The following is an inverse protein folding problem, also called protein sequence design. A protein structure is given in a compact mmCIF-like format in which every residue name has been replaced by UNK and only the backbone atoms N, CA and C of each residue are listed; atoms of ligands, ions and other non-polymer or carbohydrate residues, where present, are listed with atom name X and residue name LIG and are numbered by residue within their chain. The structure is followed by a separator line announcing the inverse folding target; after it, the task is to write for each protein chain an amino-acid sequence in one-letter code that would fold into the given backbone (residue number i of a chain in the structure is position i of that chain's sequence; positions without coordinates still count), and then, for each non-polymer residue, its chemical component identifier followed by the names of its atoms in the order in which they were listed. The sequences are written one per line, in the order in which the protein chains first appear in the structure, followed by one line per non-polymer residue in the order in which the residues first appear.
data_IF_249424939503
#
_entry.id   IF_249424939503
#
_cell.length_a   1.000
_cell.length_b   1.000
_cell.length_c   1.000
_cell.angle_alpha   90.00
_cell.angle_beta   90.00
_cell.angle_gamma   90.00
#
_symmetry.space_group_name_H-M   'P 1'
#
loop_
_entity.id
_entity.type
_entity.pdbx_description
1 polymer ?
#
# COMPACT_ATOMS: atom_id res chain seq x y z
N UNK A 1 -24.12 16.04 -18.36
CA UNK A 1 -25.61 15.25 -17.09
C UNK A 1 -24.07 14.40 -16.20
N UNK A 2 -23.31 13.28 -16.34
CA UNK A 2 -22.85 12.67 -15.67
C UNK A 2 -21.85 13.22 -14.43
N UNK A 3 -21.02 14.36 -15.51
CA UNK A 3 -20.20 15.48 -14.41
C UNK A 3 -20.95 16.11 -13.24
N UNK A 4 -22.08 16.32 -13.55
CA UNK A 4 -22.96 17.33 -12.86
C UNK A 4 -23.40 16.50 -11.63
N UNK A 5 -23.80 14.69 -11.70
CA UNK A 5 -23.85 14.00 -10.92
C UNK A 5 -22.99 13.16 -10.23
N UNK A 6 -21.30 13.27 -10.78
CA UNK A 6 -20.15 13.05 -10.04
C UNK A 6 -20.12 14.20 -8.71
N UNK A 7 -20.02 15.21 -9.04
CA UNK A 7 -19.91 16.41 -8.53
C UNK A 7 -21.14 16.47 -7.16
N UNK A 8 -22.14 16.28 -7.36
CA UNK A 8 -22.96 15.91 -6.18
C UNK A 8 -22.94 14.67 -5.56
N UNK A 9 -22.37 13.61 -5.69
CA UNK A 9 -21.63 12.25 -5.25
C UNK A 9 -20.60 12.88 -4.20
N UNK A 10 -19.91 13.79 -4.88
CA UNK A 10 -18.44 14.29 -4.18
C UNK A 10 -18.84 15.31 -3.06
N UNK A 11 -19.94 15.72 -3.06
CA UNK A 11 -20.17 16.91 -2.45
C UNK A 11 -20.73 16.03 -1.21
N UNK A 12 -21.61 15.23 -1.16
CA UNK A 12 -22.58 14.09 -0.39
C UNK A 12 -21.37 13.49 0.22
N UNK A 13 -20.10 12.81 -0.70
CA UNK A 13 -19.31 12.22 0.56
C UNK A 13 -18.41 13.00 1.36
N UNK A 14 -18.14 14.50 0.75
CA UNK A 14 -17.23 15.32 1.19
C UNK A 14 -17.82 15.57 3.05
N UNK A 15 -19.32 15.78 2.79
CA UNK A 15 -19.97 16.21 3.62
C UNK A 15 -20.24 15.37 5.03
N UNK A 16 -20.72 14.06 4.51
CA UNK A 16 -21.09 13.24 5.81
C UNK A 16 -19.79 11.76 6.03
N UNK A 17 -18.59 11.56 4.70
CA UNK A 17 -17.89 10.36 5.55
C UNK A 17 -17.10 10.65 6.76
N UNK A 18 -17.21 10.02 7.59
CA UNK A 18 -15.82 10.74 8.89
C UNK A 18 -14.99 9.75 8.33
N UNK A 19 -13.98 10.05 9.34
CA UNK A 19 -12.56 9.49 9.06
C UNK A 19 -12.67 7.89 9.35
N UNK A 20 -11.48 7.62 8.67
CA UNK A 20 -11.71 6.00 8.84
C UNK A 20 -11.34 5.63 10.13
N UNK A 21 -10.39 6.16 11.15
CA UNK A 21 -10.94 5.80 12.91
C UNK A 21 -12.67 5.63 13.24
N UNK A 22 -12.84 6.54 12.96
CA UNK A 22 -14.60 6.45 13.23
C UNK A 22 -15.11 5.15 13.12
N UNK A 23 -15.03 5.26 11.61
CA UNK A 23 -15.53 3.65 11.19
C UNK A 23 -15.15 2.37 11.72
N UNK A 24 -13.88 2.17 12.12
CA UNK A 24 -13.47 1.44 12.93
C UNK A 24 -14.39 1.28 14.70
N UNK A 25 -14.77 2.58 15.18
CA UNK A 25 -14.92 2.46 16.47
C UNK A 25 -16.77 1.99 16.40
N UNK A 26 -17.11 2.85 15.26
CA UNK A 26 -18.71 2.42 14.35
C UNK A 26 -18.69 1.24 14.95
N UNK A 27 -17.77 0.45 13.71
CA UNK A 27 -18.16 -0.78 13.50
C UNK A 27 -17.75 -1.89 14.58
N UNK A 28 -16.81 -1.82 15.49
CA UNK A 28 -16.75 -2.14 16.64
C UNK A 28 -18.14 -2.10 17.69
N UNK A 29 -18.27 -1.43 17.70
CA UNK A 29 -19.77 -1.37 18.65
C UNK A 29 -21.30 -1.86 17.84
N UNK A 30 -21.14 -2.19 16.87
CA UNK A 30 -22.05 -2.36 16.10
C UNK A 30 -21.56 -3.94 16.20
N UNK A 31 -20.45 -4.24 15.66
CA UNK A 31 -20.48 -6.17 15.78
C UNK A 31 -20.64 -6.28 17.62
N UNK A 32 -20.02 -5.60 18.41
CA UNK A 32 -20.94 -6.05 19.45
C UNK A 32 -22.36 -5.61 19.83
N UNK A 33 -22.58 -5.32 19.20
CA UNK A 33 -24.17 -5.36 19.50
C UNK A 33 -24.94 -6.35 18.34
N UNK A 34 -24.78 -6.76 17.12
CA UNK A 34 -24.75 -7.87 16.89
C UNK A 34 -24.68 -9.14 17.57
N UNK A 35 -23.12 -9.48 18.11
CA UNK A 35 -23.23 -10.51 18.89
C UNK A 35 -24.11 -10.63 20.14
N UNK A 36 -24.68 -9.36 20.71
CA UNK A 36 -25.64 -9.43 21.82
C UNK A 36 -26.92 -10.07 21.71
N UNK A 37 -27.21 -8.80 20.45
CA UNK A 37 -28.72 -9.09 20.25
C UNK A 37 -28.90 -10.35 19.51
N UNK A 38 -28.09 -10.67 18.09
CA UNK A 38 -28.51 -12.05 17.61
C UNK A 38 -28.05 -13.02 18.37
N UNK A 39 -27.03 -13.26 18.99
CA UNK A 39 -26.38 -14.60 19.43
C UNK A 39 -26.72 -14.80 21.14
N UNK A 40 -27.26 -13.72 21.74
CA UNK A 40 -28.07 -13.50 22.89
C UNK A 40 -26.14 -13.73 23.99
N UNK A 41 -24.99 -12.76 23.58
CA UNK A 41 -23.74 -12.95 24.01
C UNK A 41 -23.54 -12.36 24.84
N UNK A 42 -23.18 -12.40 26.36
CA UNK A 42 -23.08 -11.87 27.07
C UNK A 42 -22.02 -10.87 27.01
N UNK A 43 -22.79 -9.68 27.72
CA UNK A 43 -21.36 -8.11 27.50
C UNK A 43 -19.99 -8.56 27.65
N UNK A 44 -19.76 -8.91 28.63
CA UNK A 44 -18.69 -9.23 29.60
C UNK A 44 -17.76 -10.14 28.21
N UNK A 45 -18.25 -10.83 27.92
CA UNK A 45 -17.61 -12.11 26.53
C UNK A 45 -17.55 -11.08 25.52
N UNK A 46 -18.44 -10.52 25.31
CA UNK A 46 -17.89 -9.60 24.09
C UNK A 46 -17.09 -8.59 23.91
N UNK A 47 -16.44 -8.25 25.47
CA UNK A 47 -15.67 -6.82 25.63
C UNK A 47 -14.04 -7.95 25.81
N UNK A 48 -14.46 -9.47 26.38
CA UNK A 48 -13.24 -10.05 26.46
C UNK A 48 -12.58 -10.38 25.15
N UNK A 49 -13.60 -10.53 24.27
CA UNK A 49 -13.64 -11.16 22.60
C UNK A 49 -12.63 -10.23 22.42
N UNK A 50 -13.24 -8.90 22.23
CA UNK A 50 -12.56 -7.72 22.04
C UNK A 50 -11.02 -7.58 21.89
N UNK A 51 -10.98 -7.67 23.37
CA UNK A 51 -9.73 -7.34 24.07
C UNK A 51 -8.65 -8.74 23.54
N UNK A 52 -8.63 -9.97 23.68
CA UNK A 52 -8.30 -11.31 22.83
C UNK A 52 -8.12 -10.80 21.46
N UNK A 53 -8.87 -10.81 20.84
CA UNK A 53 -8.80 -10.07 19.60
C UNK A 53 -7.72 -8.82 19.02
N UNK A 54 -7.91 -8.05 19.85
CA UNK A 54 -7.06 -7.14 19.77
C UNK A 54 -5.11 -6.90 19.25
N UNK A 55 -4.67 -8.09 20.02
CA UNK A 55 -3.29 -8.09 19.75
C UNK A 55 -3.13 -9.41 18.53
N UNK A 56 -4.14 -10.18 18.55
CA UNK A 56 -3.91 -11.19 17.19
C UNK A 56 -2.99 -10.54 15.98
N UNK A 57 -3.26 -9.75 15.42
CA UNK A 57 -2.83 -9.13 14.37
C UNK A 57 -1.17 -8.55 14.52
N UNK A 58 -0.62 -8.02 15.60
CA UNK A 58 0.45 -7.09 15.64
C UNK A 58 1.40 -7.83 14.78
N UNK A 59 2.11 -8.92 14.36
CA UNK A 59 3.07 -9.13 13.59
C UNK A 59 2.68 -8.75 12.12
N UNK A 60 1.35 -9.09 11.62
CA UNK A 60 1.08 -8.72 10.43
C UNK A 60 0.79 -7.51 10.41
N UNK A 61 0.48 -6.66 11.20
CA UNK A 61 0.06 -5.09 10.88
C UNK A 61 1.78 -4.48 10.54
N UNK A 62 2.44 -5.06 11.59
CA UNK A 62 4.08 -4.66 11.61
C UNK A 62 4.27 -4.94 10.00
N UNK A 63 4.41 -6.11 9.44
CA UNK A 63 4.88 -6.48 8.27
C UNK A 63 3.90 -5.57 7.24
N UNK A 64 2.71 -5.06 7.31
CA UNK A 64 2.11 -3.97 5.99
C UNK A 64 3.02 -2.53 6.76
N UNK A 65 2.95 -2.18 7.97
CA UNK A 65 3.84 -1.11 8.29
C UNK A 65 5.36 -1.26 7.37
N UNK A 66 6.02 -1.72 7.65
CA UNK A 66 7.22 -2.05 6.84
C UNK A 66 7.30 -2.12 5.73
N UNK A 67 6.41 -2.57 5.15
CA UNK A 67 6.26 -3.21 3.63
C UNK A 67 5.66 -1.69 2.81
N UNK A 68 4.78 -0.56 3.46
CA UNK A 68 4.84 0.48 3.10
C UNK A 68 5.86 1.67 3.39
N UNK A 69 6.43 1.54 4.66
CA UNK A 69 7.58 2.44 4.81
C UNK A 69 9.05 2.60 4.01
N UNK A 70 9.09 1.27 3.64
CA UNK A 70 10.16 0.82 3.02
C UNK A 70 10.05 0.74 1.40
N UNK A 71 8.65 0.57 1.00
CA UNK A 71 8.21 1.28 -0.35
C UNK A 71 8.59 2.35 -0.73
N UNK A 72 7.97 3.41 0.14
CA UNK A 72 7.85 4.54 0.13
C UNK A 72 9.71 5.44 0.28
N UNK A 73 9.91 4.86 1.25
CA UNK A 73 11.63 4.70 1.44
C UNK A 73 12.29 5.11 -0.17
N UNK A 74 12.24 3.60 -0.83
CA UNK A 74 12.43 3.12 -2.21
C UNK A 74 12.07 4.55 -3.30
N UNK A 75 10.64 5.19 -2.99
CA UNK A 75 10.46 5.95 -4.01
C UNK A 75 11.11 7.60 -3.61
N UNK A 76 11.77 7.50 -2.33
CA UNK A 76 12.40 8.68 -2.13
C UNK A 76 13.91 8.63 -2.42
N UNK A 77 14.33 7.67 -3.13
CA UNK A 77 15.50 7.41 -3.43
C UNK A 77 15.86 8.55 -4.68
N UNK A 78 16.75 8.65 -4.85
CA UNK A 78 17.91 9.80 -6.06
C UNK A 78 17.68 9.30 -7.12
N UNK A 79 17.46 7.88 -7.23
CA UNK A 79 18.23 7.14 -8.40
C UNK A 79 16.29 7.13 -9.22
N UNK A 80 15.30 6.47 -8.23
CA UNK A 80 13.78 6.88 -8.66
C UNK A 80 13.56 8.21 -9.03
N UNK A 81 13.90 9.54 -8.37
CA UNK A 81 13.85 10.45 -8.75
C UNK A 81 14.28 10.65 -10.45
N UNK A 82 15.43 10.53 -10.57
CA UNK A 82 16.18 10.71 -11.93
C UNK A 82 15.47 9.90 -12.79
N UNK A 83 15.08 8.57 -12.82
CA UNK A 83 14.00 7.77 -13.60
C UNK A 83 13.26 8.48 -13.90
N UNK A 84 12.18 9.32 -13.16
CA UNK A 84 10.68 9.69 -13.02
C UNK A 84 10.85 11.23 -13.99
N UNK A 85 12.56 11.92 -14.00
CA UNK A 85 13.23 12.48 -14.75
C UNK A 85 13.13 12.88 -16.09
N UNK A 86 13.81 11.89 -16.47
CA UNK A 86 14.32 10.79 -17.54
C UNK A 86 12.61 10.59 -18.30
N UNK A 87 12.22 9.97 -17.56
CA UNK A 87 10.85 9.15 -18.01
C UNK A 87 9.74 10.80 -18.54
N UNK A 88 9.63 11.81 -17.91
CA UNK A 88 8.66 12.85 -17.52
C UNK A 88 9.18 14.02 -19.50
N UNK A 89 10.72 13.62 -19.48
CA UNK A 89 10.95 14.46 -20.77
C UNK A 89 10.17 13.65 -22.03
N UNK A 90 9.93 12.71 -22.10
CA UNK A 90 9.08 12.11 -23.25
C UNK A 90 7.98 12.04 -22.96
N UNK A 91 6.98 12.60 -21.99
CA UNK A 91 5.68 12.99 -22.26
C UNK A 91 5.50 14.11 -22.22
N UNK A 92 4.69 14.66 -22.94
CA UNK A 92 4.41 15.91 -23.48
C UNK A 92 2.73 16.47 -23.97
N UNK A 93 2.24 15.49 -23.92
CA UNK A 93 0.65 15.86 -24.08
C UNK A 93 -0.22 15.60 -23.08
N UNK A 94 -1.94 15.96 -22.31
CA UNK A 94 -1.93 16.17 -20.81
C UNK A 94 -2.24 14.35 -20.64
N UNK A 95 -3.16 14.08 -22.34
CA UNK A 95 -3.85 12.50 -22.12
C UNK A 95 -2.35 11.56 -22.32
N UNK A 96 -1.09 11.71 -22.75
CA UNK A 96 -0.48 10.43 -22.24
C UNK A 96 0.27 10.49 -20.71
N UNK A 97 0.16 11.87 -20.13
CA UNK A 97 0.28 11.72 -18.51
C UNK A 97 -0.59 10.79 -17.45
N UNK A 98 -1.69 10.59 -18.15
CA UNK A 98 -2.89 9.73 -17.76
C UNK A 98 -2.18 7.98 -18.04
N UNK A 99 -1.93 7.95 -19.23
CA UNK A 99 -1.49 6.39 -19.52
C UNK A 99 -0.77 6.09 -18.82
N UNK A 100 0.38 7.17 -18.87
CA UNK A 100 1.90 6.87 -18.19
C UNK A 100 2.06 6.64 -16.84
N UNK A 101 1.03 7.43 -16.04
CA UNK A 101 1.05 7.26 -14.64
C UNK A 101 0.20 5.47 -14.50
N UNK A 102 -0.80 5.63 -15.46
CA UNK A 102 -1.31 4.08 -14.56
C UNK A 102 -0.60 2.73 -15.58
N UNK A 103 0.13 2.96 -16.66
CA UNK A 103 0.62 2.34 -16.85
C UNK A 103 1.95 1.30 -15.59
N UNK A 104 2.81 3.14 -15.59
CA UNK A 104 3.79 2.63 -14.71
C UNK A 104 3.21 2.46 -13.60
N UNK A 105 2.52 3.14 -12.35
CA UNK A 105 1.58 2.61 -11.42
C UNK A 105 1.47 1.11 -11.44
N UNK A 106 0.76 0.57 -12.19
CA UNK A 106 0.02 -0.78 -12.29
C UNK A 106 1.42 -1.44 -12.62
N UNK A 107 2.41 -1.03 -13.36
CA UNK A 107 3.78 -2.30 -13.09
C UNK A 107 4.28 -2.09 -11.65
N UNK A 108 4.29 -0.71 -11.01
CA UNK A 108 5.16 -0.91 -9.69
C UNK A 108 4.05 -1.29 -8.45
N UNK A 109 2.93 -1.43 -8.74
CA UNK A 109 1.80 -1.85 -7.88
C UNK A 109 1.97 -3.30 -8.36
N UNK A 110 2.07 -3.76 -9.09
CA UNK A 110 2.07 -5.81 -9.07
C UNK A 110 4.04 -6.18 -8.93
N UNK A 111 4.22 -5.02 -8.59
CA UNK A 111 5.62 -5.51 -7.36
C UNK A 111 4.96 -5.38 -6.02
N UNK A 112 4.83 -4.00 -5.83
CA UNK A 112 4.36 -3.96 -4.07
C UNK A 112 3.48 -2.58 -4.18
N UNK A 113 2.26 -2.90 -3.90
CA UNK A 113 1.25 -2.05 -3.63
C UNK A 113 1.98 -0.81 -2.95
N UNK A 114 2.65 -0.82 -2.05
CA UNK A 114 3.64 0.11 -1.02
C UNK A 114 4.70 1.32 -2.82
N UNK A 115 4.78 0.72 -3.66
CA UNK A 115 5.46 1.19 -4.35
C UNK A 115 4.08 2.29 -5.25
N UNK A 116 2.90 2.18 -5.06
CA UNK A 116 1.89 3.20 -5.84
C UNK A 116 2.42 4.93 -5.69
N UNK A 117 2.97 4.80 -4.66
CA UNK A 117 3.76 6.46 -3.88
C UNK A 117 4.26 6.97 -4.67
N UNK A 118 5.34 6.29 -5.79
CA UNK A 118 6.14 6.52 -6.91
C UNK A 118 5.75 6.99 -7.95
N UNK A 119 4.39 5.93 -8.30
CA UNK A 119 3.45 6.25 -9.26
C UNK A 119 2.95 7.91 -9.20
N UNK A 120 2.34 8.46 -7.46
CA UNK A 120 1.75 9.36 -6.87
C UNK A 120 2.94 10.55 -7.21
N UNK A 121 4.47 9.91 -6.63
CA UNK A 121 5.33 11.46 -7.26
C UNK A 121 5.39 11.41 -8.43
N UNK A 122 5.28 11.01 -9.69
CA UNK A 122 5.25 10.91 -11.13
C UNK A 122 4.27 11.54 -10.95
N UNK A 123 2.97 11.27 -10.99
CA UNK A 123 1.51 12.12 -11.12
C UNK A 123 2.19 13.70 -10.69
N UNK A 124 2.09 13.54 -9.82
CA UNK A 124 2.59 15.27 -9.15
C UNK A 124 3.67 15.73 -10.33
N UNK A 125 4.75 15.46 -10.19
CA UNK A 125 5.64 16.24 -11.25
C UNK A 125 5.48 16.37 -12.37
N UNK A 126 4.33 15.37 -13.33
CA UNK A 126 4.00 15.43 -14.69
C UNK A 126 3.19 16.78 -15.10
N UNK A 127 2.22 16.40 -13.51
CA UNK A 127 1.40 17.62 -13.60
C UNK A 127 1.24 19.45 -13.44
N UNK A 128 2.80 19.35 -12.31
CA UNK A 128 3.63 20.32 -12.44
C UNK A 128 4.39 20.61 -13.93
N UNK A 129 4.42 20.08 -14.70
CA UNK A 129 5.07 19.90 -15.99
C UNK A 129 4.57 20.41 -17.05
N UNK A 130 3.06 19.50 -17.05
CA UNK A 130 2.55 19.89 -18.37
C UNK A 130 1.27 20.43 -17.53
N UNK A 131 0.97 21.59 -18.56
CA UNK A 131 -0.44 22.44 -18.50
C UNK A 131 -1.91 22.03 -18.88
N UNK A 132 -2.70 21.79 -18.75
CA UNK A 132 -4.24 20.96 -18.80
C UNK A 132 -4.38 19.47 -18.30
N UNK A 133 -3.61 19.08 -17.65
CA UNK A 133 -3.86 17.97 -16.71
C UNK A 133 -4.83 18.20 -15.87
N UNK A 134 -6.10 17.51 -16.03
CA UNK A 134 -6.87 17.38 -14.72
C UNK A 134 -6.31 16.37 -13.51
N UNK A 135 -6.11 17.38 -12.63
CA UNK A 135 -5.18 16.82 -11.17
C UNK A 135 -6.36 16.10 -10.84
N UNK A 136 -7.28 16.26 -10.77
CA UNK A 136 -8.41 15.22 -9.47
C UNK A 136 -8.63 13.86 -10.63
N UNK A 137 -8.54 13.95 -11.97
CA UNK A 137 -8.53 12.80 -12.83
C UNK A 137 -7.20 11.77 -12.57
N UNK A 138 -6.29 12.60 -12.43
CA UNK A 138 -4.56 12.28 -12.28
C UNK A 138 -4.48 11.51 -11.36
N UNK A 139 -5.50 11.89 -9.94
CA UNK A 139 -5.17 11.32 -8.50
C UNK A 139 -6.13 9.88 -8.77
N UNK A 140 -7.48 10.23 -9.49
CA UNK A 140 -8.52 8.68 -9.51
C UNK A 140 -7.19 7.98 -10.37
N UNK A 141 -6.56 8.73 -11.84
CA UNK A 141 -5.48 7.50 -12.55
C UNK A 141 -4.48 7.05 -11.28
N UNK A 142 -3.96 7.88 -10.54
CA UNK A 142 -2.95 7.37 -9.69
C UNK A 142 -3.88 5.73 -8.46
N UNK A 143 -4.77 6.41 -7.90
CA UNK A 143 -5.59 5.29 -7.59
C UNK A 143 -5.85 4.11 -8.16
N UNK A 144 -6.45 4.07 -9.30
CA UNK A 144 -6.24 3.20 -10.14
C UNK A 144 -5.37 2.45 -10.65
N UNK A 145 -4.44 2.75 -10.74
CA UNK A 145 -3.34 1.88 -11.34
C UNK A 145 -2.95 1.15 -9.82
N UNK A 146 -2.90 1.62 -8.29
CA UNK A 146 -2.92 0.62 -7.38
C UNK A 146 -2.99 -0.38 -7.54
N UNK A 147 -4.93 -0.67 -7.67
CA UNK A 147 -5.71 -1.81 -7.83
C UNK A 147 -5.12 -2.96 -7.97
N UNK A 148 -3.95 -3.22 -9.10
CA UNK A 148 -3.04 -4.56 -9.92
C UNK A 148 -2.71 -5.05 -9.04
N UNK A 149 -2.37 -4.46 -7.84
CA UNK A 149 -1.25 -5.06 -6.78
C UNK A 149 -2.04 -6.28 -5.83
N UNK A 150 -3.40 -6.23 -5.94
CA UNK A 150 -4.26 -7.39 -5.34
C UNK A 150 -4.04 -8.70 -6.82
N UNK A 151 -3.16 -8.44 -7.59
CA UNK A 151 -2.68 -9.43 -8.84
C UNK A 151 -1.32 -9.88 -8.85
N UNK A 152 -0.81 -8.85 -8.16
CA UNK A 152 0.23 -8.83 -8.10
C UNK A 152 1.23 -9.75 -6.90
N UNK A 153 2.41 -9.23 -7.09
CA UNK A 153 3.56 -10.00 -6.30
C UNK A 153 3.71 -9.21 -4.75
N UNK A 154 2.93 -8.71 -4.34
CA UNK A 154 3.04 -8.06 -2.88
C UNK A 154 1.76 -8.42 -2.58
N UNK A 155 0.58 -9.03 -3.41
CA UNK A 155 -0.69 -9.83 -2.82
C UNK A 155 -0.71 -10.04 -1.07
N UNK A 156 -1.37 -9.41 -0.57
CA UNK A 156 -1.55 -9.80 1.13
C UNK A 156 -1.76 -10.86 1.57
N UNK A 157 -3.33 -11.19 0.69
CA UNK A 157 -3.89 -12.35 0.94
C UNK A 157 -2.79 -14.43 0.41
N UNK A 158 -3.22 -13.99 -1.12
CA UNK A 158 -1.81 -14.84 -1.38
C UNK A 158 -0.35 -14.76 -0.39
N UNK A 159 0.25 -13.87 -0.11
CA UNK A 159 1.56 -13.65 0.94
C UNK A 159 1.14 -14.24 2.42
N UNK A 160 0.07 -13.55 3.02
CA UNK A 160 -0.16 -14.17 4.04
C UNK A 160 -0.23 -15.80 4.02
N UNK A 161 -1.17 -16.46 3.07
CA UNK A 161 -1.38 -17.60 3.03
C UNK A 161 -0.27 -18.55 2.56
N UNK A 162 0.68 -18.52 2.35
CA UNK A 162 1.63 -19.06 1.95
C UNK A 162 2.82 -18.49 3.17
N UNK A 163 2.47 -17.92 4.02
CA UNK A 163 3.35 -17.38 5.47
C UNK A 163 3.08 -18.82 6.48
N UNK A 164 4.25 -19.45 6.67
CA UNK A 164 4.27 -20.18 7.75
C UNK A 164 3.32 -19.47 9.00
N UNK A 165 3.06 -20.38 9.89
CA UNK A 165 2.48 -20.24 10.96
C UNK A 165 1.12 -18.73 11.27
N UNK A 166 0.84 -18.50 9.93
CA UNK A 166 -0.09 -17.33 10.27
C UNK A 166 -1.08 -17.45 10.73
N UNK A 167 -2.21 -16.73 10.88
CA UNK A 167 -3.34 -16.56 11.84
C UNK A 167 -4.33 -17.51 11.51
N UNK A 168 -4.71 -17.61 10.27
CA UNK A 168 -5.81 -19.11 9.31
C UNK A 168 -4.78 -19.92 9.78
N UNK A 169 -3.76 -20.42 9.76
CA UNK A 169 -3.32 -21.60 9.69
C UNK A 169 -3.65 -22.19 11.95
N UNK A 170 -3.10 -21.07 12.42
CA UNK A 170 -2.88 -20.76 14.28
C UNK A 170 -4.16 -21.14 14.75
N UNK A 171 -5.45 -20.61 13.76
CA UNK A 171 -6.50 -20.57 14.49
C UNK A 171 -7.79 -21.30 14.04
N UNK A 172 -6.99 -22.43 13.39
CA UNK A 172 -7.80 -23.89 12.61
C UNK A 172 -8.57 -23.26 11.81
N UNK A 173 -7.71 -22.64 10.74
CA UNK A 173 -8.87 -21.98 9.54
C UNK A 173 -8.37 -23.04 8.69
N UNK A 174 -7.46 -22.58 8.30
CA UNK A 174 -6.77 -23.91 7.25
C UNK A 174 -6.28 -24.78 8.16
N UNK A 175 -6.05 -25.96 7.37
CA UNK A 175 -4.57 -27.19 7.73
C UNK A 175 -3.90 -27.09 7.32
N UNK A 176 -3.30 -25.98 6.05
CA UNK A 176 -1.60 -25.92 5.88
C UNK A 176 -1.80 -24.55 5.20
N UNK A 177 -0.36 -23.91 4.85
CA UNK A 177 -0.30 -23.01 3.93
C UNK A 177 -0.68 -23.22 2.52
N UNK A 178 -1.25 -22.19 1.97
CA UNK A 178 -1.64 -22.23 0.38
C UNK A 178 -0.29 -21.40 -0.81
N UNK A 179 0.51 -22.31 -0.86
CA UNK A 179 1.79 -21.87 -2.18
C UNK A 179 1.28 -20.57 -3.19
N UNK A 180 2.13 -19.84 -3.06
CA UNK A 180 1.97 -18.43 -4.61
C UNK A 180 2.06 -19.10 -5.81
N UNK A 181 2.63 -20.09 -6.12
CA UNK A 181 2.38 -20.87 -7.43
C UNK A 181 1.00 -21.15 -7.70
N UNK A 182 -0.11 -21.85 -6.75
CA UNK A 182 -1.29 -22.13 -6.94
C UNK A 182 -2.21 -21.31 -7.10
N UNK A 183 -1.91 -19.67 -6.38
CA UNK A 183 -2.91 -18.51 -6.26
C UNK A 183 -1.91 -17.39 -7.54
N UNK A 184 -1.06 -16.77 -6.72
CA UNK A 184 -0.17 -15.52 -8.11
C UNK A 184 -0.23 -15.96 -9.31
N UNK A 185 0.45 -17.89 -9.48
CA UNK A 185 0.81 -18.24 -10.22
C UNK A 185 -0.25 -19.41 -11.02
N UNK A 186 -1.56 -18.40 -10.72
CA UNK A 186 -2.45 -19.18 -11.44
C UNK A 186 -3.07 -18.58 -12.97
N UNK A 187 -3.57 -19.67 -13.95
CA UNK A 187 -3.88 -18.91 -14.67
C UNK A 187 -4.69 -17.74 -15.17
N UNK A 188 -5.42 -17.82 -14.33
CA UNK A 188 -6.92 -16.76 -13.92
C UNK A 188 -6.10 -15.42 -13.40
N UNK A 189 -5.18 -15.63 -12.39
CA UNK A 189 -4.34 -14.30 -12.06
C UNK A 189 -3.83 -13.42 -13.12
N UNK A 190 -2.48 -14.50 -13.82
CA UNK A 190 -2.19 -14.01 -15.09
C UNK A 190 -2.63 -13.34 -16.08
N UNK A 191 -4.10 -13.70 -16.66
CA UNK A 191 -5.04 -13.55 -17.78
C UNK A 191 -5.40 -11.95 -16.93
N UNK A 192 -5.59 -11.85 -15.54
CA UNK A 192 -6.52 -10.52 -14.68
C UNK A 192 -5.16 -9.45 -14.91
N UNK A 193 -4.22 -9.88 -14.72
CA UNK A 193 -2.59 -9.00 -15.05
C UNK A 193 -2.51 -8.60 -16.05
N UNK A 194 -2.76 -9.46 -17.63
CA UNK A 194 -2.69 -8.78 -18.80
C UNK A 194 -3.78 -7.98 -19.11
N UNK A 195 -5.04 -8.50 -18.44
CA UNK A 195 -6.10 -7.65 -18.75
C UNK A 195 -5.94 -5.97 -18.24
N UNK A 196 -5.30 -5.79 -16.66
CA UNK A 196 -5.38 -4.65 -16.34
C UNK A 196 -3.95 -3.81 -16.94
N UNK A 197 -3.01 -4.96 -17.10
CA UNK A 197 -2.14 -3.54 -17.61
C UNK A 197 -2.38 -3.43 -19.21
N UNK A 198 -3.22 -4.23 -19.91
CA UNK A 198 -3.00 -3.24 -21.14
C UNK A 198 -4.47 -2.58 -21.44
N UNK A 199 -5.53 -3.15 -21.13
CA UNK A 199 -6.97 -2.36 -21.06
C UNK A 199 -7.15 -1.02 -19.99
N UNK A 200 -6.27 -1.39 -18.58
CA UNK A 200 -6.95 -0.28 -17.64
C UNK A 200 -5.76 1.05 -18.31
N UNK A 201 -4.90 1.22 -18.63
CA UNK A 201 -4.18 2.31 -19.50
C UNK A 201 -5.02 2.83 -20.27
N UNK A 202 -5.42 2.11 -21.28
CA UNK A 202 -6.22 2.48 -22.43
C UNK A 202 -7.63 3.12 -21.78
N UNK A 203 -8.44 2.06 -20.82
CA UNK A 203 -9.86 2.70 -20.88
C UNK A 203 -9.47 4.13 -19.73
N UNK A 204 -8.03 4.34 -18.88
CA UNK A 204 -8.12 5.49 -18.14
C UNK A 204 -8.01 6.83 -19.77
N UNK A 205 -7.16 6.68 -20.53
CA UNK A 205 -6.74 7.51 -21.47
C UNK A 205 -7.89 7.91 -22.39
N UNK A 206 -9.04 6.85 -22.28
CA UNK A 206 -9.95 7.50 -23.40
C UNK A 206 -11.37 7.91 -22.43
N UNK A 207 -11.54 7.61 -21.28
CA UNK A 207 -12.19 7.96 -19.95
C UNK A 207 -11.65 9.96 -19.69
N UNK A 208 -10.55 10.13 -20.29
CA UNK A 208 -10.25 11.70 -20.04
C UNK A 208 -10.65 12.46 -20.17
N UNK A 209 -11.21 13.41 -19.17
CA UNK A 209 -12.02 14.43 -19.56
C UNK A 209 -11.24 15.30 -20.57
N UNK A 210 -12.44 15.85 -21.52
CA UNK A 210 -11.92 17.08 -22.63
C UNK A 210 -11.93 18.30 -22.45
N UNK A 211 -12.60 19.00 -21.35
CA UNK A 211 -12.48 20.34 -21.18
C UNK A 211 -11.62 20.40 -19.44
N UNK A 212 -11.13 20.85 -19.33
CA UNK A 212 -10.04 21.10 -18.25
C UNK A 212 -9.99 22.58 -17.51
N UNK A 213 -11.31 23.25 -17.47
CA UNK A 213 -11.51 24.25 -16.80
C UNK A 213 -10.79 24.99 -15.29
N UNK A 214 -9.74 25.30 -14.82
CA UNK A 214 -9.06 25.48 -14.31
C UNK A 214 -9.07 24.43 -12.91
N UNK A 215 -9.20 23.26 -13.35
CA UNK A 215 -8.92 21.81 -12.29
C UNK A 215 -7.43 21.45 -12.61
N UNK A 216 -6.52 22.16 -13.50
CA UNK A 216 -4.68 21.98 -13.09
C UNK A 216 -3.87 22.01 -11.61
N UNK A 217 -3.04 21.35 -11.75
CA UNK A 217 -2.45 21.57 -10.18
C UNK A 217 -2.21 22.88 -9.78
N UNK A 218 -1.50 23.79 -11.01
CA UNK A 218 -1.25 24.78 -11.00
C UNK A 218 -1.98 25.63 -10.38
N UNK A 219 -3.17 25.33 -11.00
CA UNK A 219 -4.62 26.58 -10.48
C UNK A 219 -5.41 25.72 -9.27
N UNK A 220 -5.19 24.93 -8.80
CA UNK A 220 -5.56 24.63 -6.85
C UNK A 220 -4.36 24.64 -6.13
N UNK A 221 -2.63 24.73 -6.65
CA UNK A 221 -2.01 25.34 -5.72
C UNK A 221 -2.37 26.57 -5.72
N UNK A 222 -2.22 27.29 -4.27
CA UNK A 222 -2.42 28.32 -4.13
C UNK A 222 -1.15 28.97 -3.66
N UNK A 223 -0.66 30.16 -3.89
CA UNK A 223 0.93 31.08 -4.22
C UNK A 223 1.70 30.20 -3.07
N UNK A 224 1.18 29.85 -1.87
CA UNK A 224 2.26 29.67 -0.72
C UNK A 224 2.79 28.28 -0.80
N UNK A 225 2.45 27.20 -1.84
CA UNK A 225 3.03 25.82 -2.30
C UNK A 225 4.63 25.50 -2.55
N UNK A 226 5.25 26.87 -2.81
CA UNK A 226 6.36 26.96 -3.75
C UNK A 226 7.65 26.33 -2.82
N UNK A 227 7.87 26.13 -1.48
CA UNK A 227 8.81 25.57 -1.01
C UNK A 227 9.05 23.59 -1.18
N UNK A 228 9.92 23.42 -2.18
CA UNK A 228 10.13 22.28 -2.50
C UNK A 228 10.75 21.50 -1.31
N UNK A 229 10.56 20.67 -0.11
CA UNK A 229 11.62 19.81 0.62
C UNK A 229 13.03 20.02 0.45
N UNK A 230 13.45 19.96 1.50
CA UNK A 230 14.90 20.58 1.16
C UNK A 230 15.48 18.24 1.03
N UNK A 231 16.63 18.58 -0.13
CA UNK A 231 16.38 17.02 -0.52
C UNK A 231 17.25 16.60 0.77
N UNK A 232 17.07 14.96 0.80
CA UNK A 232 17.60 13.49 1.45
C UNK A 232 19.30 13.61 1.82
N UNK A 233 19.98 13.96 0.68
CA UNK A 233 21.13 13.74 0.68
C UNK A 233 22.05 15.33 1.55
N UNK A 234 20.75 16.45 1.31
CA UNK A 234 20.95 17.93 1.33
C UNK A 234 20.83 17.48 3.35
N UNK A 235 19.73 17.04 3.50
CA UNK A 235 19.68 17.38 4.83
C UNK A 235 20.28 16.49 6.17
N UNK A 236 20.87 15.36 4.97
CA UNK A 236 22.19 14.42 6.06
C UNK A 236 23.51 14.83 5.91
N UNK A 237 23.62 16.46 4.72
CA UNK A 237 24.73 17.16 5.02
C UNK A 237 24.74 18.00 5.71
N UNK A 238 23.60 18.71 5.84
CA UNK A 238 23.89 19.36 7.30
C UNK A 238 23.88 19.23 8.38
N UNK A 239 23.39 18.24 8.90
CA UNK A 239 22.79 17.59 10.37
C UNK A 239 24.81 17.33 10.79
N UNK A 240 25.72 16.85 9.28
CA UNK A 240 27.25 17.33 9.74
C UNK A 240 27.60 18.19 10.85
N UNK A 241 28.63 17.64 11.90
CA UNK A 241 29.33 18.40 12.92
C UNK A 241 30.02 19.23 12.05
N UNK A 242 30.54 20.46 12.12
CA UNK A 242 31.49 21.51 12.05
C UNK A 242 32.95 20.59 11.89
N UNK A 243 33.52 19.94 12.73
CA UNK A 243 34.47 19.32 13.09
C UNK A 243 34.04 17.47 12.46
N UNK A 244 35.55 17.12 12.70
CA UNK A 244 36.19 15.46 12.13
C UNK A 244 35.49 14.67 13.74
N UNK A 245 33.90 13.79 13.54
CA UNK A 245 33.39 13.27 14.66
C UNK A 245 33.38 11.56 14.12
N UNK A 246 34.01 10.93 14.95
CA UNK A 246 33.09 8.84 14.95
C UNK A 246 31.69 8.96 14.25
N UNK A 247 30.84 9.85 14.99
CA UNK A 247 29.13 9.52 14.80
C UNK A 247 29.29 10.04 13.16
N UNK A 248 29.88 11.41 12.75
CA UNK A 248 29.40 11.40 11.36
C UNK A 248 30.48 10.79 10.38
N UNK A 249 31.46 9.64 10.98
CA UNK A 249 31.95 8.87 9.88
C UNK A 249 30.96 7.54 9.59
N UNK A 250 30.39 7.35 11.17
CA UNK A 250 29.75 5.99 11.06
C UNK A 250 28.04 6.50 10.31
N UNK A 251 27.70 7.49 10.61
CA UNK A 251 26.22 8.08 9.94
C UNK A 251 26.61 7.90 8.88
N UNK A 252 27.40 8.55 8.23
CA UNK A 252 27.62 8.81 6.74
C UNK A 252 28.82 7.22 5.79
N UNK A 253 29.27 7.00 6.59
CA UNK A 253 29.69 5.33 6.16
C UNK A 253 29.32 4.68 5.06
N UNK A 254 29.57 4.77 3.71
CA UNK A 254 28.73 3.95 2.41
C UNK A 254 29.01 2.29 2.74
N UNK A 255 30.43 2.37 3.54
CA UNK A 255 31.39 0.73 3.47
C UNK A 255 29.80 -0.11 4.48
N UNK A 256 30.30 1.18 5.64
CA UNK A 256 28.72 0.26 6.51
C UNK A 256 27.48 -0.46 6.12
N UNK A 257 27.35 0.26 5.61
CA UNK A 257 25.65 0.10 5.23
C UNK A 257 25.61 -0.72 3.86
N UNK A 258 26.82 -0.75 2.68
CA UNK A 258 26.53 -1.52 2.33
C UNK A 258 27.44 -3.24 2.36
N UNK A 259 27.85 -2.89 3.36
CA UNK A 259 28.49 -4.50 3.76
C UNK A 259 27.36 -5.12 4.64
N UNK A 260 26.53 -4.36 5.12
CA UNK A 260 24.90 -5.27 5.80
C UNK A 260 24.17 -5.41 3.82
N UNK A 261 23.85 -4.42 3.36
CA UNK A 261 22.90 -4.74 2.33
C UNK A 261 23.42 -6.26 1.39
N UNK A 262 24.98 -6.16 1.14
CA UNK A 262 25.45 -7.33 0.48
C UNK A 262 25.56 -8.72 1.72
N UNK A 263 25.90 -8.30 2.58
CA UNK A 263 25.22 -9.37 3.82
C UNK A 263 23.46 -9.94 2.96
N UNK A 264 23.05 -9.09 3.25
CA UNK A 264 20.98 -9.00 3.20
C UNK A 264 21.22 -9.70 1.52
N UNK A 265 21.41 -9.16 0.20
CA UNK A 265 21.96 -9.66 -0.81
C UNK A 265 22.20 -11.24 -1.19
N UNK A 266 22.96 -11.77 -0.39
CA UNK A 266 23.51 -13.06 -0.52
C UNK A 266 22.39 -13.76 0.60
N UNK A 267 21.67 -13.52 1.62
CA UNK A 267 20.65 -14.57 1.66
C UNK A 267 19.26 -14.26 0.82
N UNK A 268 19.09 -13.40 0.37
CA UNK A 268 18.00 -12.94 -0.54
C UNK A 268 18.33 -14.12 -2.39
N UNK A 269 19.82 -14.21 -2.77
CA UNK A 269 20.13 -15.01 -3.48
C UNK A 269 20.13 -16.58 -3.07
N UNK A 270 20.73 -16.65 -1.98
CA UNK A 270 20.42 -18.06 -1.04
C UNK A 270 18.72 -18.44 -1.12
N UNK A 271 17.70 -17.83 -0.47
CA UNK A 271 16.72 -17.76 -0.43
C UNK A 271 15.92 -18.75 -1.68
N UNK A 272 16.05 -17.79 -2.94
CA UNK A 272 15.70 -17.76 -4.38
C UNK A 272 16.06 -19.18 -4.95
N UNK A 273 17.55 -19.06 -4.86
CA UNK A 273 18.23 -20.18 -5.25
C UNK A 273 18.18 -21.43 -4.88
N UNK A 274 17.45 -21.98 -3.27
CA UNK A 274 17.29 -22.73 -2.74
C UNK A 274 15.42 -24.16 -3.02
N UNK A 275 14.85 -22.02 -2.53
CA UNK A 275 13.47 -22.36 -2.61
C UNK A 275 12.87 -22.09 -3.70
N UNK A 276 12.73 -21.93 -4.99
CA UNK A 276 12.68 -21.10 -5.69
C UNK A 276 11.73 -19.68 -5.83
N UNK A 277 10.99 -19.53 -6.72
CA UNK A 277 10.28 -18.58 -6.64
C UNK A 277 9.52 -18.34 -5.10
N UNK A 278 9.44 -18.70 -4.00
CA UNK A 278 8.99 -18.62 -2.43
C UNK A 278 8.68 -17.31 -2.18
N UNK A 279 8.04 -16.75 -2.61
CA UNK A 279 7.40 -15.34 -2.07
C UNK A 279 6.66 -15.11 -0.85
N UNK A 280 6.85 -14.60 -0.01
CA UNK A 280 6.15 -14.66 1.43
C UNK A 280 6.35 -12.79 1.84
N UNK A 281 5.62 -12.28 3.15
CA UNK A 281 5.55 -11.40 3.29
C UNK A 281 6.84 -10.85 4.10
N UNK A 282 7.96 -11.70 4.75
CA UNK A 282 8.79 -11.03 5.36
C UNK A 282 10.01 -11.35 4.31
N UNK A 283 10.48 -11.83 3.34
CA UNK A 283 11.01 -12.29 2.35
C UNK A 283 10.87 -10.67 1.20
N UNK A 284 9.79 -10.49 1.19
CA UNK A 284 9.84 -9.22 0.37
C UNK A 284 9.66 -7.52 1.22
N UNK A 285 9.81 -7.80 2.43
CA UNK A 285 9.96 -7.04 3.47
C UNK A 285 11.82 -6.72 3.63
N UNK A 286 12.12 -7.77 3.29
CA UNK A 286 13.57 -8.27 3.66
C UNK A 286 14.51 -7.41 2.38
N UNK A 287 13.58 -7.87 1.14
CA UNK A 287 14.39 -7.32 -0.28
C UNK A 287 14.11 -5.64 -0.05
N UNK A 288 12.85 -4.90 0.09
CA UNK A 288 12.71 -3.61 0.03
C UNK A 288 13.87 -3.16 0.89
N UNK A 289 14.24 -3.39 2.23
CA UNK A 289 15.24 -2.78 3.29
C UNK A 289 16.67 -2.69 2.80
N UNK A 290 16.73 -3.93 2.25
CA UNK A 290 17.69 -4.13 1.20
C UNK A 290 18.30 -3.06 0.27
N UNK A 291 16.70 -2.92 -0.32
CA UNK A 291 17.13 -2.42 -1.66
C UNK A 291 16.93 -0.82 -1.57
N UNK A 292 16.30 -0.06 -0.26
CA UNK A 292 16.24 1.07 0.36
C UNK A 292 17.88 1.45 1.02
N UNK A 293 18.15 0.38 1.79
CA UNK A 293 20.20 0.76 2.34
C UNK A 293 21.00 0.72 0.78
N UNK A 294 20.95 0.15 -0.34
CA UNK A 294 21.75 0.51 -1.36
C UNK A 294 21.13 1.50 -1.68
N UNK A 295 19.98 2.46 -2.07
CA UNK A 295 19.94 3.17 -3.23
C UNK A 295 20.04 4.53 -2.30
N UNK A 296 20.03 4.61 -1.07
CA UNK A 296 20.19 5.16 0.16
C UNK A 296 21.82 6.34 0.37
N UNK A 297 22.75 5.06 0.10
CA UNK A 297 23.99 4.69 0.37
C UNK A 297 24.40 4.81 1.27
N UNK A 298 23.99 5.81 2.34
CA UNK A 298 23.97 6.40 3.87
C UNK A 298 23.71 6.01 4.94
N UNK A 299 23.75 5.81 6.08
CA UNK A 299 22.85 5.04 7.17
C UNK A 299 22.18 6.40 7.26
N UNK A 300 22.65 7.36 7.57
CA UNK A 300 22.24 8.93 7.71
C UNK A 300 20.39 9.00 6.69
N UNK A 301 21.15 9.07 5.12
CA UNK A 301 20.44 9.18 4.68
C UNK A 301 19.04 7.83 4.14
N UNK A 302 19.38 6.86 5.16
CA UNK A 302 18.33 6.14 5.21
C UNK A 302 17.55 6.21 5.97
N UNK A 303 18.27 6.83 7.10
CA UNK A 303 17.47 6.82 8.36
C UNK A 303 16.23 7.88 8.16
N UNK A 304 16.82 9.21 7.32
CA UNK A 304 15.96 10.66 7.22
C UNK A 304 15.00 9.69 6.07
N UNK A 305 15.51 9.03 5.11
CA UNK A 305 14.22 8.41 4.29
C UNK A 305 13.15 7.43 5.23
N UNK A 306 12.99 6.77 5.86
CA UNK A 306 12.78 5.89 6.82
C UNK A 306 11.86 6.97 7.49
N UNK A 307 12.36 7.65 8.08
CA UNK A 307 11.17 9.11 9.19
C UNK A 307 10.12 9.42 8.09
N UNK A 308 10.39 9.97 6.86
CA UNK A 308 9.85 10.96 5.88
C UNK A 308 8.58 9.50 5.66
N UNK A 309 8.83 8.69 5.61
CA UNK A 309 8.16 7.59 5.04
C UNK A 309 7.10 6.76 6.22
N UNK A 310 8.04 7.17 7.38
CA UNK A 310 6.93 7.06 8.37
C UNK A 310 5.63 7.42 8.78
N UNK A 311 6.31 8.96 8.43
CA UNK A 311 4.99 9.75 9.58
C UNK A 311 3.82 9.63 8.25
N UNK A 312 3.66 9.11 7.24
CA UNK A 312 2.67 8.84 6.31
C UNK A 312 1.73 7.31 6.79
N UNK A 313 2.09 6.97 7.46
CA UNK A 313 1.55 4.89 8.22
C UNK A 313 0.79 5.24 9.67
N UNK A 314 0.28 6.66 9.97
CA UNK A 314 -0.16 6.68 11.39
C UNK A 314 -1.47 5.95 11.79
N UNK A 315 -2.47 5.85 10.45
CA UNK A 315 -3.44 5.01 10.44
C UNK A 315 -3.61 4.27 10.71
N UNK A 316 -2.78 3.25 9.37
CA UNK A 316 -2.61 2.18 10.26
C UNK A 316 -1.86 1.12 11.50
N UNK A 317 -0.83 1.82 11.82
CA UNK A 317 -0.59 1.56 13.51
C UNK A 317 -1.36 1.69 14.18
N UNK A 318 -2.34 2.69 14.51
CA UNK A 318 -2.86 2.43 15.78
C UNK A 318 -5.01 1.76 14.91
N UNK A 319 -4.80 1.60 13.94
CA UNK A 319 -6.19 0.95 13.24
C UNK A 319 -6.22 -0.21 13.68
N UNK A 320 -5.05 -0.58 12.70
CA UNK A 320 -5.07 -2.43 12.86
C UNK A 320 -5.41 -3.15 14.13
N UNK A 321 -4.98 -2.77 15.48
CA UNK A 321 -5.33 -3.26 16.47
C UNK A 321 -7.01 -3.03 16.34
N UNK A 322 -7.92 -2.06 16.15
CA UNK A 322 -9.26 -2.19 16.33
C UNK A 322 -10.16 -3.19 15.49
N UNK A 323 -9.14 -3.25 13.81
CA UNK A 323 -9.77 -4.35 13.09
C UNK A 323 -9.88 -5.76 13.39
N UNK A 324 -8.26 -5.69 14.11
CA UNK A 324 -7.89 -7.46 15.26
C UNK A 324 -8.99 -7.51 16.08
N UNK A 325 -9.22 -6.33 17.07
CA UNK A 325 -10.42 -6.62 17.94
C UNK A 325 -12.13 -6.72 17.05
N UNK A 326 -11.97 -6.17 16.20
CA UNK A 326 -13.49 -6.43 15.77
C UNK A 326 -13.78 -8.11 15.34
N UNK A 327 -12.64 -8.44 14.72
CA UNK A 327 -12.52 -9.50 14.19
C UNK A 327 -12.32 -11.16 15.51
N UNK A 328 -11.59 -10.43 16.57
CA UNK A 328 -11.66 -11.36 18.16
C UNK A 328 -13.37 -11.41 18.53
N UNK A 329 -13.86 -10.31 18.13
CA UNK A 329 -15.59 -10.80 18.52
C UNK A 329 -16.30 -11.92 17.77
N UNK A 330 -15.94 -11.47 16.35
CA UNK A 330 -16.61 -12.12 15.40
C UNK A 330 -16.04 -13.93 15.71
N UNK A 331 -15.31 -14.07 16.26
CA UNK A 331 -13.99 -15.20 16.26
C UNK A 331 -14.56 -16.18 17.55
N UNK A 332 -14.86 -15.46 18.65
CA UNK A 332 -14.40 -15.81 19.94
C UNK A 332 -15.99 -15.83 20.59
N UNK A 333 -16.73 -15.03 19.58
CA UNK A 333 -18.55 -14.76 20.35
C UNK A 333 -19.08 -15.96 19.25
N UNK A 334 -18.75 -16.62 18.14
CA UNK A 334 -19.27 -17.34 17.45
C UNK A 334 -20.33 -16.84 16.38
N UNK A 335 -20.30 -15.02 15.95
CA UNK A 335 -20.95 -14.40 15.44
C UNK A 335 -20.41 -14.72 14.07
N UNK A 336 -19.05 -14.85 13.94
CA UNK A 336 -18.91 -15.02 12.10
C UNK A 336 -19.40 -16.57 11.53
N UNK A 337 -19.48 -17.54 12.42
CA UNK A 337 -20.29 -18.71 12.22
C UNK A 337 -21.28 -18.68 11.97
N UNK A 338 -21.90 -17.97 12.57
CA UNK A 338 -23.31 -17.69 12.79
C UNK A 338 -23.72 -17.24 11.26
N UNK A 339 -22.85 -15.98 10.86
CA UNK A 339 -23.03 -14.94 9.60
C UNK A 339 -22.49 -16.22 8.30
N UNK A 340 -21.34 -17.04 8.46
CA UNK A 340 -21.11 -17.59 7.25
C UNK A 340 -22.34 -19.03 7.29
N UNK A 341 -22.93 -19.43 7.98
CA UNK A 341 -23.85 -19.98 7.65
C UNK A 341 -25.40 -19.21 7.10
N UNK A 342 -25.86 -18.51 7.92
CA UNK A 342 -26.70 -17.77 7.05
C UNK A 342 -26.44 -17.43 5.52
N UNK A 343 -25.81 -17.02 5.09
CA UNK A 343 -24.88 -17.02 3.74
C UNK A 343 -25.06 -18.07 2.68
N UNK A 344 -24.47 -19.17 3.82
CA UNK A 344 -24.39 -20.70 2.88
C UNK A 344 -25.92 -21.08 2.64
N UNK A 345 -26.94 -20.83 3.95
CA UNK A 345 -28.50 -21.17 3.41
C UNK A 345 -28.84 -20.82 2.31
N UNK A 346 -28.05 -19.50 2.00
CA UNK A 346 -28.60 -18.67 0.09
C UNK A 346 -27.81 -18.79 -0.41
N UNK A 347 -26.83 -19.50 -0.76
CA UNK A 347 -25.82 -19.82 -1.47
C UNK A 347 -26.06 -21.29 -2.65
N UNK A 348 -27.14 -20.85 -2.88
CA UNK A 348 -27.08 -21.99 -4.22
C UNK A 348 -26.98 -22.40 -5.17
N UNK A 349 -26.02 -23.10 -6.07
CA UNK A 349 -25.51 -23.33 -7.40
C UNK A 349 -26.31 -22.01 -8.46
N UNK A 350 -28.08 -22.27 -7.86
CA UNK A 350 -28.79 -21.23 -8.76
C UNK A 350 -28.67 -19.32 -8.35
N UNK A 351 -28.11 -19.54 -7.09
CA UNK A 351 -27.81 -17.90 -6.85
C UNK A 351 -26.29 -17.71 -7.02
N UNK A 352 -25.08 -18.64 -6.98
CA UNK A 352 -24.37 -17.97 -7.13
C UNK A 352 -23.78 -17.56 -8.21
N UNK A 353 -23.77 -16.11 -8.36
CA UNK A 353 -22.93 -15.93 -10.03
C UNK A 353 -21.65 -16.57 -10.20
N UNK A 354 -21.00 -17.18 -11.54
CA UNK A 354 -19.96 -17.57 -11.45
C UNK A 354 -19.04 -16.69 -11.32
#
# INVERSE_FOLDING_TARGET
MLSKLGEKFTDFFKRNMPDAFVFALVLTLFTGLLAFFWLGTAPLKIVRSWYDGFWTLLEFGMQMVLLIITGYSIALSGAVEKGIDKLARLIKRPRQVYYFVVLIGSLLSMVSWGWVVIAGVLARELALRIRGVNYNYLIACTYFSSISWVTGMSSSIPLLLNTDQNFMVQNGLLTATIPTSVTLGSLLNVCMMAVMLLLGPLLMYWLAPQVNEGKDLIGLMGPESEQSPMGIREEAESLKHPYKTLSDRLNNSVVLQYAVAVMGLVYIIYHFGTKGLDLNLNIMIFVFIMLGLLLHKTPMRYGISMKRASSNISAILFQFPFYAGIMGIMTFTGLGAALGKQIALVATPDSYPF
#
